data_IF_447273676204
#
_entry.id   IF_447273676204
#
_cell.length_a   1.000
_cell.length_b   1.000
_cell.length_c   1.000
_cell.angle_alpha   90.00
_cell.angle_beta   90.00
_cell.angle_gamma   90.00
#
_symmetry.space_group_name_H-M   'P 1'
#
loop_
_entity.id
_entity.type
_entity.pdbx_description
1 polymer ?
#
# COMPACT_ATOMS: atom_id res chain seq x y z
N UNK A 1 -32.19 -12.52 -0.13
CA UNK A 1 -31.38 -13.06 -1.23
C UNK A 1 -30.79 -11.59 -1.85
N UNK A 2 -29.74 -10.66 -0.98
CA UNK A 2 -28.56 -10.16 -2.18
C UNK A 2 -27.49 -10.21 -1.39
N UNK A 3 -26.53 -10.09 -2.34
CA UNK A 3 -25.45 -10.40 -2.19
C UNK A 3 -24.24 -8.89 -2.47
N UNK A 4 -24.42 -8.52 -1.47
CA UNK A 4 -23.31 -7.08 -1.50
C UNK A 4 -21.85 -8.12 -1.11
N UNK A 5 -21.27 -8.25 -2.61
CA UNK A 5 -19.59 -8.22 -2.23
C UNK A 5 -19.09 -6.82 -2.71
N UNK A 6 -18.41 -6.31 -1.56
CA UNK A 6 -17.53 -5.30 -1.15
C UNK A 6 -16.91 -5.08 -2.61
N UNK A 7 -16.98 -4.10 -3.51
CA UNK A 7 -15.61 -3.61 -4.51
C UNK A 7 -14.51 -3.37 -3.71
N UNK A 8 -13.24 -3.33 -4.87
CA UNK A 8 -11.71 -3.16 -4.45
C UNK A 8 -11.80 -2.50 -3.64
N UNK A 9 -11.74 -2.41 -2.25
CA UNK A 9 -11.19 -1.70 -1.06
C UNK A 9 -9.87 -3.28 -0.95
N UNK A 10 -8.82 -2.86 -0.32
CA UNK A 10 -7.21 -3.61 -0.06
C UNK A 10 -7.67 -3.07 1.29
N UNK A 11 -8.57 -4.19 2.15
CA UNK A 11 -9.04 -4.24 3.39
C UNK A 11 -8.10 -4.03 4.50
N UNK A 12 -7.79 -2.90 4.67
CA UNK A 12 -6.61 -3.67 5.73
C UNK A 12 -7.09 -4.06 6.56
N UNK A 13 -5.97 -5.03 6.95
CA UNK A 13 -6.62 -5.85 8.56
C UNK A 13 -6.63 -4.73 10.01
N UNK A 14 -7.64 -5.74 10.59
CA UNK A 14 -6.98 -5.76 12.57
C UNK A 14 -6.04 -5.94 12.46
N UNK A 15 -5.08 -5.28 13.26
CA UNK A 15 -3.97 -5.36 13.88
C UNK A 15 -3.56 -6.71 14.36
N UNK A 16 -4.72 -7.22 14.59
CA UNK A 16 -4.55 -8.68 15.83
C UNK A 16 -4.62 -8.67 17.07
N UNK A 17 -4.20 -7.68 17.30
CA UNK A 17 -4.07 -7.14 19.08
C UNK A 17 -5.77 -7.13 19.69
N UNK A 18 -5.65 -8.13 20.63
CA UNK A 18 -7.13 -8.14 21.04
C UNK A 18 -7.01 -8.04 23.15
N UNK A 19 -5.98 -7.00 23.33
CA UNK A 19 -5.18 -6.84 24.37
C UNK A 19 -5.28 -5.60 24.26
N UNK A 20 -6.42 -4.56 25.27
CA UNK A 20 -5.95 -3.16 25.31
C UNK A 20 -5.55 -3.02 26.90
N UNK A 21 -4.95 -1.79 26.39
CA UNK A 21 -3.77 -1.54 27.73
C UNK A 21 -4.32 -0.09 28.07
N UNK A 22 -4.78 0.61 26.99
CA UNK A 22 -5.55 2.13 27.48
C UNK A 22 -6.85 2.25 26.54
N UNK A 23 -7.69 3.23 27.11
CA UNK A 23 -8.73 3.12 26.32
C UNK A 23 -8.38 4.26 24.84
N UNK A 24 -8.92 3.51 23.91
CA UNK A 24 -8.72 4.03 22.22
C UNK A 24 -7.44 3.16 22.06
N UNK A 25 -6.83 2.74 22.16
CA UNK A 25 -5.61 1.86 21.39
C UNK A 25 -6.19 0.43 20.60
N UNK A 26 -5.61 0.35 19.65
CA UNK A 26 -6.02 -0.78 18.71
C UNK A 26 -6.50 -2.15 19.24
N UNK A 27 -6.11 -2.79 21.01
CA UNK A 27 -6.80 -3.70 21.23
C UNK A 27 -8.22 -3.00 21.84
N UNK A 28 -8.54 -2.14 21.86
CA UNK A 28 -9.76 -1.22 22.43
C UNK A 28 -10.58 -1.25 21.67
N UNK A 29 -9.98 -0.78 20.25
CA UNK A 29 -10.94 -0.55 19.20
C UNK A 29 -11.39 -1.10 18.27
N UNK A 30 -9.73 -2.25 17.66
CA UNK A 30 -10.17 -3.55 16.75
C UNK A 30 -10.46 -2.65 15.47
N UNK A 31 -9.71 -1.51 15.17
CA UNK A 31 -10.38 -1.01 13.88
C UNK A 31 -9.47 -1.69 12.66
N UNK A 32 -10.23 -1.88 11.50
CA UNK A 32 -9.72 -2.92 10.46
C UNK A 32 -10.51 -3.71 9.91
N UNK A 33 -10.81 -4.39 8.61
CA UNK A 33 -11.18 -5.71 8.25
C UNK A 33 -10.87 -6.97 9.40
N UNK A 34 -12.04 -7.76 9.83
CA UNK A 34 -11.99 -9.20 10.21
C UNK A 34 -10.99 -10.10 9.66
N UNK A 35 -10.07 -10.51 9.98
CA UNK A 35 -9.49 -11.70 9.42
C UNK A 35 -10.45 -12.86 8.86
N UNK A 36 -11.05 -13.19 7.43
CA UNK A 36 -11.23 -14.48 6.84
C UNK A 36 -10.51 -15.46 7.93
N UNK A 37 -11.85 -16.74 7.75
CA UNK A 37 -11.24 -18.16 8.36
C UNK A 37 -12.01 -18.70 6.88
N UNK A 38 -10.35 -19.48 6.36
CA UNK A 38 -9.02 -18.83 6.27
C UNK A 38 -8.58 -17.59 5.87
N UNK A 39 -7.35 -16.74 6.52
CA UNK A 39 -6.75 -16.11 5.93
C UNK A 39 -6.14 -16.27 4.64
N UNK A 40 -5.81 -17.27 4.79
CA UNK A 40 -4.60 -17.97 3.52
C UNK A 40 -5.45 -19.07 3.20
N UNK A 41 -5.49 -19.45 1.81
CA UNK A 41 -5.21 -20.63 0.65
C UNK A 41 -3.80 -21.11 0.41
N UNK A 42 -3.92 -22.43 0.64
CA UNK A 42 -2.25 -22.73 -0.12
C UNK A 42 -3.05 -23.39 -1.29
N UNK A 43 -2.46 -22.94 -2.73
CA UNK A 43 -2.85 -23.60 -3.79
C UNK A 43 -1.82 -24.95 -4.45
N UNK A 44 -1.10 -25.19 -3.40
CA UNK A 44 -0.33 -26.31 -4.25
C UNK A 44 1.15 -25.15 -5.24
N UNK A 45 1.31 -25.73 -5.76
CA UNK A 45 3.26 -26.39 -5.28
C UNK A 45 3.81 -25.12 -5.68
N UNK A 46 3.86 -24.26 -4.67
CA UNK A 46 4.69 -22.82 -4.76
C UNK A 46 3.96 -21.82 -4.19
N UNK A 47 2.41 -21.43 -3.98
CA UNK A 47 1.72 -20.25 -3.95
C UNK A 47 0.80 -20.37 -3.13
N UNK A 48 0.36 -19.24 -2.46
CA UNK A 48 -0.66 -19.01 -0.93
C UNK A 48 -1.51 -17.83 -1.39
N UNK A 49 -2.90 -18.10 -1.48
CA UNK A 49 -3.74 -16.71 -1.96
C UNK A 49 -4.24 -15.91 -0.31
N UNK A 50 -3.94 -14.80 -0.44
CA UNK A 50 -5.03 -14.32 0.93
C UNK A 50 -5.82 -13.78 0.47
N UNK A 51 -7.10 -14.28 1.68
CA UNK A 51 -7.89 -14.23 0.84
C UNK A 51 -8.40 -12.77 1.41
N UNK A 52 -7.58 -11.90 2.14
CA UNK A 52 -8.25 -10.63 2.90
C UNK A 52 -7.95 -9.79 1.67
N UNK A 53 -6.93 -9.63 0.82
CA UNK A 53 -6.63 -9.07 -0.27
C UNK A 53 -6.31 -9.18 -1.90
N UNK A 54 -6.67 -10.51 -1.94
CA UNK A 54 -7.04 -11.05 -2.96
C UNK A 54 -5.13 -11.45 -3.97
N UNK A 55 -4.52 -11.01 -3.49
CA UNK A 55 -2.60 -11.37 -3.66
C UNK A 55 -2.78 -12.49 -3.41
N UNK A 56 -1.97 -13.11 -4.50
CA UNK A 56 -1.35 -14.57 -4.26
C UNK A 56 0.40 -14.30 -4.33
N UNK A 57 1.35 -14.86 -3.61
CA UNK A 57 2.11 -15.14 -2.67
C UNK A 57 2.84 -16.15 -3.57
N UNK A 58 4.32 -16.13 -3.76
CA UNK A 58 5.22 -17.25 -3.36
C UNK A 58 5.20 -17.96 -2.33
N UNK A 59 4.99 -19.35 -2.19
CA UNK A 59 4.89 -19.82 -0.53
C UNK A 59 6.30 -20.19 0.29
N UNK A 60 7.20 -20.25 -0.70
CA UNK A 60 8.46 -20.08 0.06
C UNK A 60 8.92 -18.51 0.27
N UNK A 61 9.02 -17.92 1.00
CA UNK A 61 9.29 -16.76 1.48
C UNK A 61 10.71 -16.17 1.56
N UNK A 62 11.82 -16.61 1.49
CA UNK A 62 12.97 -16.16 1.10
C UNK A 62 13.17 -16.67 -0.70
N UNK A 63 11.91 -17.27 -1.11
CA UNK A 63 11.88 -17.05 -2.44
C UNK A 63 13.42 -17.30 -3.68
N UNK A 64 13.55 -18.74 -3.26
CA UNK A 64 15.00 -19.58 -3.69
C UNK A 64 14.61 -19.57 -5.55
N UNK A 65 13.46 -19.23 -5.79
CA UNK A 65 13.52 -19.10 -7.50
C UNK A 65 14.20 -20.29 -8.30
N UNK A 66 14.48 -19.37 -9.42
CA UNK A 66 15.26 -20.51 -10.11
C UNK A 66 16.86 -20.29 -10.36
N UNK A 67 17.73 -21.31 -10.40
CA UNK A 67 19.13 -21.20 -9.96
C UNK A 67 19.66 -20.48 -11.33
N UNK A 68 18.95 -19.76 -12.16
CA UNK A 68 19.24 -19.31 -13.42
C UNK A 68 18.94 -17.81 -12.98
N UNK A 69 18.14 -17.47 -12.28
CA UNK A 69 17.76 -15.86 -11.71
C UNK A 69 18.66 -15.40 -10.45
N UNK A 70 19.74 -16.11 -10.05
CA UNK A 70 21.02 -15.81 -9.00
C UNK A 70 19.48 -15.58 -7.81
N UNK A 71 19.60 -16.92 -7.35
CA UNK A 71 18.36 -16.54 -6.30
C UNK A 71 18.99 -16.72 -4.58
N UNK A 72 20.42 -15.80 -4.57
CA UNK A 72 20.79 -15.52 -3.62
C UNK A 72 20.11 -15.09 -2.50
N UNK A 73 20.30 -14.87 -1.30
CA UNK A 73 19.59 -15.26 0.15
C UNK A 73 18.88 -13.64 -0.01
N UNK A 74 20.07 -12.39 0.03
CA UNK A 74 20.24 -11.46 0.20
C UNK A 74 19.92 -10.58 -1.40
N UNK A 75 19.66 -9.29 -1.62
CA UNK A 75 19.51 -8.64 -2.89
C UNK A 75 19.75 -7.26 -2.30
N UNK A 76 20.07 -6.43 -3.29
CA UNK A 76 20.07 -5.12 -3.48
C UNK A 76 18.66 -4.42 -4.27
N UNK A 77 18.57 -3.42 -3.92
CA UNK A 77 17.15 -3.15 -4.37
C UNK A 77 16.66 -3.21 -6.07
N UNK A 78 17.89 -3.04 -6.48
CA UNK A 78 17.87 -3.54 -8.15
C UNK A 78 17.90 -4.78 -8.70
N UNK A 79 18.76 -5.77 -8.04
CA UNK A 79 18.81 -7.18 -7.88
C UNK A 79 17.27 -7.53 -7.45
N UNK A 80 16.98 -7.24 -6.74
CA UNK A 80 15.27 -7.66 -6.54
C UNK A 80 14.12 -7.52 -7.56
N UNK A 81 14.74 -6.10 -8.34
CA UNK A 81 13.44 -5.96 -9.23
C UNK A 81 13.97 -6.94 -10.61
N UNK A 82 15.62 -7.11 -10.99
CA UNK A 82 15.88 -7.83 -11.94
C UNK A 82 15.57 -9.28 -11.56
N UNK A 83 15.83 -9.31 -10.41
CA UNK A 83 15.13 -11.06 -10.37
C UNK A 83 13.86 -11.58 -10.39
N UNK A 84 13.04 -10.79 -9.89
CA UNK A 84 11.58 -10.68 -10.49
C UNK A 84 11.33 -10.68 -12.18
N UNK A 85 12.22 -10.14 -12.52
CA UNK A 85 12.17 -9.90 -14.22
C UNK A 85 12.74 -11.28 -14.66
N UNK A 86 13.92 -11.56 -14.39
CA UNK A 86 14.06 -13.08 -14.75
C UNK A 86 12.68 -14.49 -14.37
N UNK A 87 12.45 -14.30 -13.05
CA UNK A 87 11.33 -15.30 -12.67
C UNK A 87 9.75 -14.95 -13.75
N UNK A 88 9.70 -13.93 -14.12
CA UNK A 88 8.36 -13.32 -15.35
C UNK A 88 9.08 -14.49 -16.38
N UNK A 89 10.17 -13.98 -16.96
CA UNK A 89 10.70 -14.79 -18.33
C UNK A 89 10.77 -16.18 -18.44
N UNK A 90 10.81 -16.85 -17.18
CA UNK A 90 10.96 -18.29 -17.17
C UNK A 90 9.41 -18.09 -16.42
N UNK A 91 7.97 -17.93 -16.72
CA UNK A 91 7.31 -18.36 -16.03
C UNK A 91 7.07 -19.35 -14.90
N UNK A 92 7.55 -18.44 -13.89
CA UNK A 92 8.06 -19.34 -12.40
C UNK A 92 6.72 -19.80 -11.75
N UNK A 93 6.34 -20.61 -11.51
CA UNK A 93 5.57 -21.91 -10.94
C UNK A 93 4.19 -21.63 -12.05
N UNK A 94 4.43 -21.28 -12.92
CA UNK A 94 3.27 -21.20 -14.49
C UNK A 94 2.59 -20.08 -14.38
N UNK A 95 3.31 -19.00 -13.59
CA UNK A 95 2.71 -17.54 -14.00
C UNK A 95 4.41 -16.69 -14.11
N UNK A 96 3.94 -15.36 -15.02
CA UNK A 96 4.50 -14.42 -15.87
C UNK A 96 4.12 -12.84 -15.50
N UNK A 97 3.93 -12.86 -14.05
CA UNK A 97 3.08 -11.59 -13.75
C UNK A 97 3.65 -11.23 -12.44
N UNK A 98 4.46 -11.65 -11.75
CA UNK A 98 5.46 -11.92 -10.36
C UNK A 98 6.03 -10.21 -10.34
N UNK A 99 5.57 -9.92 -8.93
CA UNK A 99 6.50 -8.17 -9.08
C UNK A 99 6.89 -8.46 -7.26
N UNK A 100 7.21 -7.59 -7.49
CA UNK A 100 7.87 -7.33 -5.81
C UNK A 100 7.09 -6.47 -5.20
N UNK A 101 6.84 -6.58 -4.06
CA UNK A 101 4.99 -6.15 -3.62
C UNK A 101 5.58 -4.44 -3.42
N UNK A 102 4.33 -3.85 -3.24
CA UNK A 102 3.98 -2.21 -2.24
C UNK A 102 4.43 -2.35 -0.92
N UNK A 103 4.91 -1.33 -0.54
CA UNK A 103 4.60 -1.32 1.17
C UNK A 103 3.39 -1.56 1.58
N UNK A 104 2.30 -0.99 1.11
CA UNK A 104 0.99 -1.76 1.85
C UNK A 104 0.69 -3.07 1.59
N UNK A 105 0.93 -3.81 0.28
CA UNK A 105 0.72 -5.43 0.06
C UNK A 105 1.52 -6.09 1.05
N UNK A 106 2.88 -5.56 1.37
CA UNK A 106 3.43 -6.69 2.13
C UNK A 106 3.18 -6.38 3.96
N UNK A 107 3.29 -5.16 4.21
CA UNK A 107 2.57 -4.60 5.46
C UNK A 107 1.25 -5.42 5.73
N UNK A 108 0.52 -5.38 4.78
CA UNK A 108 -0.78 -6.01 4.64
C UNK A 108 -0.71 -7.53 5.36
N UNK A 109 0.52 -8.38 6.03
CA UNK A 109 0.95 -9.85 6.17
C UNK A 109 0.58 -9.79 7.50
N UNK A 110 1.44 -8.16 8.51
CA UNK A 110 1.66 -8.47 9.51
C UNK A 110 0.69 -8.98 10.56
N UNK A 111 1.16 -9.68 11.45
CA UNK A 111 0.24 -9.60 12.55
C UNK A 111 0.92 -8.93 14.02
N UNK A 112 0.58 -7.97 14.29
CA UNK A 112 1.25 -6.97 15.83
C UNK A 112 0.62 -7.90 17.03
N UNK A 113 0.31 -8.86 17.04
CA UNK A 113 0.18 -10.41 18.22
C UNK A 113 1.52 -10.91 18.19
N UNK A 114 2.13 -10.89 17.41
CA UNK A 114 2.85 -11.39 17.07
C UNK A 114 4.73 -10.87 16.92
N UNK A 115 5.27 -11.80 16.81
CA UNK A 115 6.89 -11.10 16.48
C UNK A 115 7.51 -12.83 16.39
N UNK A 116 8.88 -12.59 15.52
CA UNK A 116 9.64 -13.77 15.22
C UNK A 116 8.79 -14.79 14.95
N UNK A 117 8.01 -14.83 12.92
CA UNK A 117 7.85 -13.53 12.41
C UNK A 117 6.46 -12.99 13.04
N UNK A 118 6.22 -11.85 12.58
CA UNK A 118 5.40 -11.17 12.58
C UNK A 118 4.36 -11.60 11.89
N UNK A 119 3.88 -12.72 11.91
CA UNK A 119 3.18 -13.44 11.32
C UNK A 119 1.80 -14.29 11.60
N UNK A 120 0.53 -14.46 10.97
CA UNK A 120 -0.17 -15.00 11.51
C UNK A 120 0.22 -17.05 11.74
N UNK A 121 0.17 -17.41 13.27
CA UNK A 121 0.24 -18.54 13.40
C UNK A 121 0.54 -20.06 12.71
N UNK A 122 -0.53 -19.94 11.67
CA UNK A 122 -1.03 -20.86 10.95
C UNK A 122 -0.73 -20.55 9.59
N UNK A 123 -0.36 -19.40 9.66
CA UNK A 123 0.12 -19.03 7.92
C UNK A 123 0.74 -20.22 7.28
N UNK A 124 0.47 -20.72 5.97
CA UNK A 124 1.00 -21.84 5.42
C UNK A 124 2.59 -21.01 4.44
N UNK A 125 2.82 -19.82 4.68
CA UNK A 125 4.46 -19.84 4.20
C UNK A 125 5.29 -20.40 4.53
N UNK A 126 6.37 -21.16 3.96
CA UNK A 126 7.81 -21.38 4.49
C UNK A 126 8.53 -20.77 4.21
N UNK A 127 9.55 -21.23 4.89
CA UNK A 127 11.31 -20.35 5.10
C UNK A 127 11.07 -19.04 5.17
N UNK A 128 10.08 -18.37 5.78
CA UNK A 128 9.79 -17.06 6.51
C UNK A 128 11.24 -16.49 7.49
N UNK A 129 11.80 -15.91 6.87
CA UNK A 129 13.18 -14.99 7.66
C UNK A 129 12.18 -14.17 8.64
N UNK A 130 12.26 -14.40 9.92
CA UNK A 130 12.41 -12.88 10.63
C UNK A 130 13.50 -11.78 10.67
N UNK A 131 13.33 -10.89 9.40
CA UNK A 131 14.35 -10.18 9.12
C UNK A 131 13.39 -9.65 7.97
N UNK A 132 14.36 -8.69 7.39
CA UNK A 132 14.09 -7.41 6.28
C UNK A 132 13.47 -7.97 4.94
N UNK A 133 12.14 -7.56 4.72
CA UNK A 133 11.95 -7.84 3.29
C UNK A 133 11.66 -6.23 2.21
N UNK A 134 12.02 -6.61 0.79
CA UNK A 134 12.45 -5.28 0.39
C UNK A 134 10.62 -4.90 -0.17
N UNK A 135 10.19 -3.55 -0.69
CA UNK A 135 9.20 -3.70 -0.97
C UNK A 135 9.35 -2.62 -2.67
N UNK A 136 8.61 -2.70 -3.79
CA UNK A 136 8.56 -1.84 -4.65
C UNK A 136 8.94 -0.60 -4.67
N UNK A 137 8.07 -0.03 -3.34
CA UNK A 137 7.93 1.46 -3.26
C UNK A 137 9.78 2.53 -2.75
N UNK A 138 9.35 3.37 -4.02
CA UNK A 138 11.13 4.40 -3.45
C UNK A 138 10.18 5.17 -2.20
N UNK A 139 11.49 5.49 -1.64
CA UNK A 139 10.93 6.84 -0.45
C UNK A 139 10.84 7.83 -1.17
N UNK A 140 9.86 8.93 -0.76
CA UNK A 140 9.39 9.92 -1.44
C UNK A 140 10.56 11.09 -0.68
N UNK A 141 10.51 10.89 0.17
CA UNK A 141 12.10 11.79 1.01
C UNK A 141 12.95 11.69 0.09
N UNK A 142 13.73 10.68 0.00
CA UNK A 142 14.91 9.87 -0.87
C UNK A 142 14.94 8.86 -1.69
N UNK A 143 14.94 9.15 -3.10
CA UNK A 143 14.79 8.25 -4.17
C UNK A 143 15.53 6.93 -4.18
N UNK A 144 17.08 7.39 -3.67
CA UNK A 144 18.23 6.23 -3.22
C UNK A 144 17.64 5.15 -2.20
N UNK A 145 16.53 5.80 -1.31
CA UNK A 145 15.99 4.86 -0.61
C UNK A 145 14.41 3.97 -1.23
N UNK A 146 14.53 2.77 -0.63
CA UNK A 146 13.57 2.31 -0.34
C UNK A 146 12.46 1.66 0.65
N UNK A 147 10.92 1.69 0.76
CA UNK A 147 10.23 0.92 1.68
C UNK A 147 11.11 -0.39 1.78
N UNK A 148 11.20 -1.39 3.15
CA UNK A 148 10.84 -2.60 3.39
C UNK A 148 10.24 -2.59 4.58
N UNK A 149 10.00 -3.71 4.68
CA UNK A 149 9.20 -4.17 6.24
C UNK A 149 10.36 -5.26 6.82
N UNK A 150 10.20 -5.12 8.19
CA UNK A 150 10.79 -5.70 9.34
C UNK A 150 10.34 -7.14 9.87
N UNK A 151 10.27 -8.31 9.11
CA UNK A 151 9.26 -9.04 10.46
C UNK A 151 9.72 -9.77 11.43
N UNK A 152 10.49 -9.09 12.00
CA UNK A 152 10.68 -9.28 13.59
C UNK A 152 9.37 -9.04 14.60
N UNK A 153 9.80 -7.47 14.45
CA UNK A 153 8.15 -6.64 14.72
C UNK A 153 7.36 -6.14 14.13
N UNK A 154 7.53 -6.05 12.98
CA UNK A 154 6.06 -5.92 11.99
C UNK A 154 6.20 -4.63 11.62
N UNK A 155 7.84 -4.21 11.40
CA UNK A 155 7.63 -2.48 11.41
C UNK A 155 8.02 -2.29 9.96
N UNK A 156 7.71 -0.63 9.62
CA UNK A 156 7.93 -0.29 8.36
C UNK A 156 9.12 0.71 8.57
N UNK A 157 10.00 1.08 7.18
CA UNK A 157 11.49 1.39 7.41
C UNK A 157 11.73 1.51 5.89
N UNK A 158 12.57 2.73 5.70
CA UNK A 158 12.85 2.85 4.30
C UNK A 158 14.56 2.85 4.99
N UNK A 159 15.27 2.79 3.92
CA UNK A 159 16.59 2.73 3.66
C UNK A 159 16.89 2.12 2.24
N UNK A 160 18.50 2.84 2.35
CA UNK A 160 19.59 2.67 0.73
C UNK A 160 19.39 1.57 0.59
N UNK A 161 18.79 1.80 -1.00
CA UNK A 161 18.88 1.16 -2.25
C UNK A 161 20.04 0.06 -2.32
N UNK A 162 21.27 0.20 -1.46
CA UNK A 162 22.74 -0.57 -2.13
C UNK A 162 22.45 -1.83 -0.60
N UNK A 163 21.41 -1.57 0.46
CA UNK A 163 21.83 -2.63 1.43
C UNK A 163 21.12 -3.76 0.75
N UNK A 164 20.96 -5.08 1.44
CA UNK A 164 20.87 -6.57 0.82
C UNK A 164 20.06 -7.28 1.73
N UNK A 165 18.56 -7.03 1.01
CA UNK A 165 17.34 -7.89 1.90
C UNK A 165 17.17 -8.85 1.31
N UNK A 166 15.83 -9.15 2.06
CA UNK A 166 14.72 -10.55 1.16
C UNK A 166 13.95 -10.32 0.31
N UNK A 167 13.32 -11.12 -0.65
CA UNK A 167 12.84 -10.46 -1.60
C UNK A 167 11.38 -12.00 -1.08
N UNK A 168 10.39 -11.49 -1.56
CA UNK A 168 8.96 -12.57 -1.54
C UNK A 168 8.14 -11.72 -2.45
N UNK A 169 8.47 -12.11 -3.77
CA UNK A 169 7.73 -11.67 -4.65
C UNK A 169 6.23 -12.57 -4.52
N UNK A 170 5.44 -11.35 -4.89
CA UNK A 170 3.54 -11.49 -5.20
C UNK A 170 3.04 -10.93 -6.48
N UNK A 171 2.16 -11.23 -6.77
CA UNK A 171 1.02 -11.14 -7.94
C UNK A 171 -0.61 -11.21 -7.64
N UNK A 172 -0.87 -10.91 -8.55
CA UNK A 172 -2.78 -10.63 -8.21
C UNK A 172 -2.77 -9.14 -7.69
N UNK A 173 -4.23 -9.16 -7.37
CA UNK A 173 -4.47 -8.10 -6.80
C UNK A 173 -4.41 -6.77 -7.39
N UNK A 174 -4.05 -7.09 -8.17
CA UNK A 174 -4.27 -5.99 -9.76
C UNK A 174 -5.60 -6.43 -11.05
N UNK A 175 -6.63 -5.98 -10.49
CA UNK A 175 -8.18 -5.74 -10.75
C UNK A 175 -8.31 -5.08 -11.59
N UNK A 176 -9.28 -5.25 -12.85
CA UNK A 176 -9.77 -4.11 -13.25
C UNK A 176 -11.38 -4.82 -13.31
N UNK A 177 -11.81 -4.06 -12.12
CA UNK A 177 -12.75 -4.89 -11.64
C UNK A 177 -13.96 -3.87 -12.36
N UNK A 178 -14.36 -2.70 -13.02
CA UNK A 178 -14.93 -1.98 -13.84
C UNK A 178 -15.04 -2.13 -15.45
N UNK A 179 -13.74 -3.09 -15.81
CA UNK A 179 -13.64 -3.94 -17.12
C UNK A 179 -13.00 -2.12 -18.00
N UNK A 180 -12.82 -1.50 -17.64
CA UNK A 180 -12.12 -0.53 -18.40
C UNK A 180 -11.03 -0.34 -19.30
N UNK A 181 -10.25 -1.47 -18.65
CA UNK A 181 -8.53 -2.15 -19.15
C UNK A 181 -7.40 -1.17 -18.82
N UNK A 182 -7.80 -0.22 -17.03
CA UNK A 182 -7.20 0.19 -16.52
C UNK A 182 -7.35 -0.91 -14.96
N UNK A 183 -5.94 -1.20 -14.26
CA UNK A 183 -6.08 -2.02 -13.20
C UNK A 183 -6.06 -1.52 -12.19
N UNK A 184 -6.15 -1.60 -11.09
CA UNK A 184 -6.28 -1.12 -9.24
C UNK A 184 -5.02 -0.14 -8.93
N UNK A 185 -3.88 -0.21 -9.62
CA UNK A 185 -2.42 -0.38 -9.43
C UNK A 185 -2.61 1.15 -10.10
N UNK A 186 -3.32 1.36 -11.25
CA UNK A 186 -3.00 3.09 -11.93
C UNK A 186 -4.47 3.60 -11.68
N UNK A 187 -5.50 2.75 -11.43
CA UNK A 187 -6.94 3.20 -11.48
C UNK A 187 -7.32 3.76 -10.22
N UNK A 188 -7.66 5.00 -10.08
CA UNK A 188 -7.94 5.53 -8.92
C UNK A 188 -9.69 5.51 -8.07
N UNK A 189 -10.13 4.90 -9.24
CA UNK A 189 -11.04 4.25 -8.53
C UNK A 189 -11.92 3.28 -9.62
N UNK A 190 -10.81 1.55 -9.24
CA UNK A 190 -11.42 0.55 -9.88
C UNK A 190 -12.65 -0.10 -9.70
N UNK A 191 -13.80 0.57 -9.42
CA UNK A 191 -15.54 0.74 -9.50
C UNK A 191 -16.31 1.66 -10.09
N UNK A 192 -15.42 2.36 -11.25
CA UNK A 192 -16.40 3.70 -12.22
C UNK A 192 -15.20 3.39 -13.23
N UNK A 193 -16.13 2.87 -14.39
CA UNK A 193 -15.29 2.90 -15.96
C UNK A 193 -15.17 4.13 -16.22
N UNK A 194 -15.31 5.50 -15.93
CA UNK A 194 -14.97 6.53 -16.71
C UNK A 194 -14.30 7.57 -15.38
N UNK A 195 -13.01 7.05 -14.22
CA UNK A 195 -12.48 7.32 -13.82
C UNK A 195 -11.31 6.97 -13.45
N UNK A 196 -10.22 6.78 -14.44
CA UNK A 196 -9.21 5.92 -14.65
C UNK A 196 -8.18 7.50 -15.77
N UNK A 197 -6.51 6.52 -15.47
CA UNK A 197 -6.13 7.41 -16.66
C UNK A 197 -5.74 7.57 -17.85
N UNK A 198 -7.06 6.92 -18.75
CA UNK A 198 -7.02 7.45 -19.91
C UNK A 198 -8.55 8.16 -19.95
N UNK A 199 -9.34 8.23 -18.86
CA UNK A 199 -10.44 9.40 -19.25
C UNK A 199 -10.12 10.66 -19.23
N UNK A 200 -10.63 11.31 -19.68
CA UNK A 200 -10.60 13.29 -19.56
C UNK A 200 -11.25 13.65 -18.55
N UNK A 201 -10.03 14.49 -18.01
CA UNK A 201 -10.49 15.28 -16.72
C UNK A 201 -11.43 16.57 -16.87
N UNK A 202 -13.04 16.43 -16.33
CA UNK A 202 -14.27 16.89 -16.32
C UNK A 202 -13.98 18.42 -15.24
N UNK A 203 -13.44 19.33 -15.52
CA UNK A 203 -13.35 20.80 -14.98
C UNK A 203 -14.78 21.11 -14.17
N UNK A 204 -14.13 21.04 -12.84
CA UNK A 204 -15.47 21.41 -11.63
C UNK A 204 -16.64 20.22 -11.20
N UNK A 205 -16.43 18.81 -11.12
CA UNK A 205 -16.84 17.84 -10.32
C UNK A 205 -16.21 17.75 -9.10
N UNK A 206 -14.95 17.89 -9.38
CA UNK A 206 -14.46 18.10 -7.38
C UNK A 206 -13.93 16.13 -7.74
N UNK A 207 -13.27 15.72 -8.92
CA UNK A 207 -13.25 14.39 -8.84
C UNK A 207 -11.85 14.52 -9.74
N UNK A 208 -11.02 13.60 -9.78
CA UNK A 208 -9.91 13.54 -10.05
C UNK A 208 -10.20 12.03 -11.49
N UNK A 209 -10.95 12.59 -12.31
CA UNK A 209 -10.91 11.63 -13.37
C UNK A 209 -9.72 10.90 -13.77
N UNK A 210 -8.84 11.46 -14.66
CA UNK A 210 -7.65 11.33 -15.08
C UNK A 210 -6.58 10.78 -14.51
N UNK A 211 -6.73 10.42 -12.99
CA UNK A 211 -6.04 9.99 -12.48
C UNK A 211 -4.73 10.60 -11.72
N UNK A 212 -4.39 12.16 -12.49
CA UNK A 212 -3.42 12.67 -12.78
C UNK A 212 -3.49 13.83 -11.57
N UNK A 213 -2.66 13.80 -10.75
CA UNK A 213 -2.29 14.78 -9.59
C UNK A 213 -1.79 15.86 -10.04
N UNK A 214 -1.20 16.32 -11.14
CA UNK A 214 -1.30 17.26 -12.06
C UNK A 214 -2.21 18.15 -12.80
N UNK A 215 -3.73 17.50 -12.98
CA UNK A 215 -5.08 18.24 -13.70
C UNK A 215 -5.54 18.82 -12.24
N UNK A 216 -5.75 20.18 -12.45
CA UNK A 216 -6.88 20.80 -11.11
C UNK A 216 -8.14 19.91 -11.35
N UNK A 217 -8.53 19.84 -10.09
CA UNK A 217 -10.02 19.19 -9.75
C UNK A 217 -10.73 20.66 -9.31
N UNK A 218 -10.68 21.71 -10.02
CA UNK A 218 -11.28 22.92 -9.80
C UNK A 218 -12.74 22.50 -9.49
N UNK A 219 -12.80 23.50 -8.03
CA UNK A 219 -14.31 23.28 -7.81
C UNK A 219 -14.93 24.57 -8.37
N UNK A 220 -16.25 24.29 -8.39
CA UNK A 220 -16.46 25.82 -9.06
C UNK A 220 -16.69 27.23 -8.00
N UNK A 221 -15.99 26.75 -7.12
CA UNK A 221 -15.37 27.46 -6.02
C UNK A 221 -14.04 28.30 -6.18
N UNK A 222 -13.23 28.21 -7.15
CA UNK A 222 -11.88 28.33 -7.10
C UNK A 222 -11.03 28.34 -5.93
N UNK A 223 -11.36 26.96 -4.84
CA UNK A 223 -10.49 26.66 -3.98
C UNK A 223 -9.85 25.38 -4.45
N UNK A 224 -7.97 25.54 -4.56
CA UNK A 224 -7.28 24.80 -4.83
C UNK A 224 -7.40 23.71 -3.43
N UNK A 225 -7.64 22.64 -4.04
CA UNK A 225 -7.72 21.42 -3.30
C UNK A 225 -6.07 21.11 -3.08
N UNK A 226 -5.70 21.27 -1.51
CA UNK A 226 -4.05 20.74 -1.61
C UNK A 226 -3.75 19.49 -1.64
N UNK A 227 -2.56 19.59 -2.10
CA UNK A 227 -2.03 17.85 -2.76
C UNK A 227 -1.73 17.44 -1.63
N UNK A 228 -2.28 16.74 -1.24
CA UNK A 228 -1.89 15.24 -0.42
C UNK A 228 -1.68 13.88 -0.94
N UNK A 229 -0.86 12.77 -1.57
CA UNK A 229 -1.36 11.65 -1.76
C UNK A 229 -2.17 10.98 -0.42
N UNK A 230 -3.28 11.59 -0.69
CA UNK A 230 -4.65 10.35 0.02
C UNK A 230 -4.67 8.91 -0.06
N UNK A 231 -4.50 7.70 0.62
CA UNK A 231 -5.25 6.41 0.08
C UNK A 231 -6.48 6.13 0.12
N UNK A 232 -6.74 5.45 -0.99
CA UNK A 232 -7.97 4.99 -1.35
C UNK A 232 -8.61 4.95 -0.49
N UNK A 233 -10.09 5.57 -0.49
CA UNK A 233 -11.13 5.36 0.21
C UNK A 233 -11.47 6.74 1.20
N UNK A 234 -11.12 8.14 1.03
CA UNK A 234 -12.01 9.31 1.34
C UNK A 234 -12.48 10.11 -0.15
N UNK A 235 -13.65 10.56 0.26
CA UNK A 235 -14.39 11.60 -0.53
C UNK A 235 -13.78 12.32 0.12
N UNK A 236 -12.58 13.76 -0.82
CA UNK A 236 -12.63 14.39 -0.30
C UNK A 236 -13.41 15.66 0.00
N UNK A 237 -14.48 15.57 1.07
CA UNK A 237 -15.23 16.67 0.96
C UNK A 237 -14.91 18.08 1.29
N UNK A 238 -14.32 19.39 0.48
CA UNK A 238 -13.84 20.39 0.60
C UNK A 238 -14.09 20.87 1.74
N UNK A 239 -13.02 21.32 2.46
CA UNK A 239 -13.43 22.09 3.99
C UNK A 239 -13.14 23.71 4.38
N UNK A 240 -13.54 24.21 4.97
CA UNK A 240 -13.29 25.64 5.27
C UNK A 240 -12.24 26.01 5.67
N UNK A 241 -11.20 26.55 5.38
CA UNK A 241 -10.10 27.13 6.33
C UNK A 241 -10.76 27.97 7.27
N UNK A 242 -10.12 27.43 8.49
CA UNK A 242 -11.01 28.34 9.91
C UNK A 242 -9.96 29.68 9.71
N UNK A 243 -10.62 30.52 9.44
CA UNK A 243 -9.98 32.11 9.35
C UNK A 243 -9.06 32.33 10.65
N UNK A 244 -7.90 32.80 9.99
CA UNK A 244 -6.83 33.25 11.15
C UNK A 244 -7.59 34.46 12.23
N UNK A 245 -7.47 34.49 13.32
CA UNK A 245 -8.08 35.50 14.23
C UNK A 245 -7.17 37.13 13.81
N UNK A 246 -8.10 38.00 13.42
CA UNK A 246 -7.51 39.37 12.86
C UNK A 246 -6.61 39.69 14.08
N UNK A 247 -5.50 40.21 14.19
CA UNK A 247 -4.52 40.88 14.75
C UNK A 247 -5.19 42.10 14.62
N UNK A 248 -5.49 42.85 16.06
CA UNK A 248 -5.75 44.30 15.96
C UNK A 248 -4.77 45.29 15.50
N UNK A 249 -4.37 46.17 14.48
CA UNK A 249 -3.44 46.63 14.74
C UNK A 249 -2.91 48.26 15.23
N UNK A 250 -2.58 48.51 16.05
CA UNK A 250 -2.26 49.35 17.53
C UNK A 250 -1.00 50.52 16.44
N UNK A 251 -1.91 51.69 16.14
CA UNK A 251 -0.96 52.47 15.25
C UNK A 251 -0.25 53.16 16.05
N UNK A 252 1.26 53.76 15.13
CA UNK A 252 1.90 54.13 16.27
C UNK A 252 2.19 56.12 15.36
N UNK A 253 1.45 56.76 16.55
CA UNK A 253 1.35 58.61 16.72
C UNK A 253 2.83 58.56 17.17
N UNK A 254 3.52 59.28 16.45
CA UNK A 254 4.15 60.27 16.61
C UNK A 254 3.67 61.55 17.24
N UNK A 255 5.11 61.75 18.57
CA UNK A 255 4.77 63.58 19.54
C UNK A 255 6.47 64.15 19.55
N UNK A 256 6.24 64.72 18.78
CA UNK A 256 7.84 65.44 19.55
C UNK A 256 7.37 66.92 20.69
N UNK A 257 8.28 67.35 21.52
CA UNK A 257 8.00 68.11 22.20
C UNK A 257 9.14 67.80 23.91
N UNK A 258 10.21 68.21 23.93
CA UNK A 258 10.75 69.86 23.88
C UNK A 258 12.22 69.62 23.98
#
# INVERSE_FOLDING_TARGET
>A
MRSGQSGGVISLPKTGQTISYSLGDDGDLERGAVWPDTRFTDNGPGTVTDNLTGLMWTKDANAPGLSSCDPGIDKTWQEALDYVTCLNSSSYLGYNDWRLPNKKELYSLIDFSRFNPSLQIRHPFTNVQADIYWTSTTSAYDTNSAWFVDLWYGDLYDGSKYYFFYVWPVRGGIVDNDHDGYTSDVDCNDSNPAINPGAAEIVNNGIDDDCNPATPVLSATGRVCDSQPAPQQQQHGCHVPRAAPQSHAVGWGSGCHR
#
